data_IF_351085274452
#
_entry.id   IF_351085274452
#
_cell.length_a   1.000
_cell.length_b   1.000
_cell.length_c   1.000
_cell.angle_alpha   90.00
_cell.angle_beta   90.00
_cell.angle_gamma   90.00
#
_symmetry.space_group_name_H-M   'P 1'
#
loop_
_entity.id
_entity.type
_entity.pdbx_description
1 polymer ?
#
# COMPACT_ATOMS: atom_id res chain seq x y z
N UNK A 1 -6.72 -3.29 -13.77
CA UNK A 1 -6.24 -1.58 -13.05
C UNK A 1 -5.22 -1.10 -13.87
N UNK A 2 -5.08 0.26 -13.70
CA UNK A 2 -4.28 0.77 -14.24
C UNK A 2 -3.31 0.78 -13.34
N UNK A 3 -1.72 0.38 -13.43
CA UNK A 3 -0.77 0.21 -12.64
C UNK A 3 -0.32 1.18 -11.43
N UNK A 4 -0.47 2.49 -11.66
CA UNK A 4 -0.74 3.53 -10.78
C UNK A 4 -1.55 2.87 -9.70
N UNK A 5 -2.43 3.33 -10.15
CA UNK A 5 -4.04 2.97 -9.22
C UNK A 5 -3.41 1.63 -8.05
N UNK A 6 -3.05 0.87 -9.04
CA UNK A 6 -2.74 -0.51 -8.26
C UNK A 6 -1.41 -0.68 -7.18
N UNK A 7 -0.80 0.08 -7.33
CA UNK A 7 0.69 0.43 -6.48
C UNK A 7 0.03 1.41 -5.01
N UNK A 8 -0.60 2.53 -5.63
CA UNK A 8 -1.27 3.09 -4.47
C UNK A 8 -2.75 2.45 -3.68
N UNK A 9 -2.78 2.15 -4.30
CA UNK A 9 -3.95 1.07 -3.37
C UNK A 9 -3.16 -0.24 -2.73
N UNK A 10 -2.50 -0.91 -3.16
CA UNK A 10 -1.28 -1.36 -2.39
C UNK A 10 -0.56 -0.59 -1.43
N UNK A 11 0.30 0.11 -1.17
CA UNK A 11 0.92 1.13 -0.71
C UNK A 11 -0.19 1.08 0.60
N UNK A 12 -1.88 1.93 0.54
CA UNK A 12 -2.59 2.49 1.00
C UNK A 12 -2.88 1.02 2.45
N UNK A 13 -3.05 0.05 1.62
CA UNK A 13 -3.51 -1.32 2.07
C UNK A 13 -2.46 -1.73 2.99
N UNK A 14 -1.30 -1.90 2.62
CA UNK A 14 -0.30 -2.08 3.28
C UNK A 14 0.46 -1.44 4.50
N UNK A 15 0.09 0.00 4.37
CA UNK A 15 0.26 0.42 5.47
C UNK A 15 -0.69 0.43 6.41
N UNK A 16 -1.90 -0.38 6.49
CA UNK A 16 -2.63 -0.54 7.59
C UNK A 16 -2.33 -2.04 7.91
N UNK A 17 -1.84 -3.08 6.96
CA UNK A 17 -1.49 -4.04 7.44
C UNK A 17 0.16 -4.26 8.54
N UNK A 18 0.62 -2.90 8.39
CA UNK A 18 1.85 -2.96 8.93
C UNK A 18 1.44 -2.09 10.18
N UNK A 19 0.26 -0.95 10.13
CA UNK A 19 0.02 -0.29 11.44
C UNK A 19 -0.75 -1.54 11.96
N UNK A 20 -1.17 -2.40 11.73
CA UNK A 20 -2.65 -3.67 12.33
C UNK A 20 -2.14 -4.85 11.99
N UNK A 21 -0.82 -5.25 12.56
CA UNK A 21 -0.69 -6.81 12.21
C UNK A 21 -1.24 -7.82 12.41
N UNK A 22 -2.35 -7.80 13.60
CA UNK A 22 -3.43 -8.82 14.10
C UNK A 22 -4.56 -8.69 12.84
N UNK A 23 -5.03 -7.96 12.08
CA UNK A 23 -5.70 -7.68 10.91
C UNK A 23 -5.45 -8.52 9.64
N UNK A 24 -5.85 -9.94 9.76
CA UNK A 24 -5.63 -10.82 8.74
C UNK A 24 -6.40 -10.47 7.60
N UNK A 25 -7.51 -9.06 7.61
CA UNK A 25 -8.22 -9.05 6.00
C UNK A 25 -7.09 -8.17 5.60
N UNK A 26 -6.64 -7.48 6.52
CA UNK A 26 -5.55 -5.98 5.73
C UNK A 26 -3.92 -7.11 4.95
N UNK A 27 -3.71 -7.35 5.84
CA UNK A 27 -2.52 -8.77 5.62
C UNK A 27 -2.90 -8.86 4.22
N UNK A 28 -3.90 -9.74 3.79
CA UNK A 28 -4.27 -11.01 2.91
C UNK A 28 -4.71 -9.87 1.52
N UNK A 29 -5.25 -9.07 1.74
CA UNK A 29 -5.40 -8.26 0.69
C UNK A 29 -4.30 -7.56 0.24
N UNK A 30 -3.10 -6.95 1.14
CA UNK A 30 -1.96 -6.36 0.71
C UNK A 30 -1.00 -7.69 0.15
N UNK A 31 -1.15 -8.82 0.15
CA UNK A 31 -0.57 -9.89 -0.24
C UNK A 31 -1.10 -10.05 -1.73
N UNK A 32 -2.57 -9.99 -1.98
CA UNK A 32 -3.57 -9.98 -3.06
C UNK A 32 -2.76 -8.91 -4.14
N UNK A 33 -2.73 -7.91 -3.38
CA UNK A 33 -2.67 -6.71 -4.54
C UNK A 33 -1.57 -6.86 -4.95
N UNK A 34 -0.16 -7.13 -4.50
CA UNK A 34 1.24 -7.67 -4.37
C UNK A 34 1.61 -8.48 -5.52
N UNK A 35 0.46 -9.69 -5.60
CA UNK A 35 0.50 -10.70 -6.39
C UNK A 35 0.15 -10.36 -7.80
N UNK A 36 -1.41 -9.61 -7.66
CA UNK A 36 -1.58 -8.52 -9.07
C UNK A 36 -0.57 -7.75 -9.55
N UNK A 37 0.23 -7.13 -8.72
CA UNK A 37 1.39 -6.13 -9.11
C UNK A 37 2.59 -6.60 -9.71
N UNK A 38 2.89 -7.96 -9.40
CA UNK A 38 3.74 -8.82 -10.03
C UNK A 38 3.21 -9.69 -11.25
N UNK A 39 2.15 -9.86 -11.19
CA UNK A 39 2.04 -10.82 -12.55
C UNK A 39 1.26 -9.96 -13.65
N UNK A 40 0.27 -8.82 -13.49
CA UNK A 40 -0.56 -8.01 -14.34
C UNK A 40 0.65 -6.86 -14.89
N UNK A 41 1.53 -6.34 -13.88
CA UNK A 41 2.20 -5.52 -13.88
C UNK A 41 4.07 -5.26 -13.92
N UNK A 42 4.64 -6.66 -14.11
CA UNK A 42 5.67 -6.92 -13.53
C UNK A 42 6.67 -5.96 -12.29
N UNK A 43 5.79 -5.87 -11.61
CA UNK A 43 6.40 -5.23 -10.54
C UNK A 43 6.66 -5.66 -9.33
N UNK A 44 7.94 -6.23 -9.34
CA UNK A 44 8.79 -6.80 -8.51
C UNK A 44 9.62 -5.76 -7.19
N UNK A 45 10.07 -6.85 -5.68
CA UNK A 45 10.67 -6.21 -4.84
C UNK A 45 10.26 -4.79 -4.72
N UNK A 46 8.41 -4.60 -4.42
CA UNK A 46 8.25 -3.46 -3.59
C UNK A 46 8.89 -3.14 -2.11
N UNK A 47 9.06 -2.01 -2.34
CA UNK A 47 9.36 -1.49 -0.99
C UNK A 47 8.81 -0.14 -0.46
N UNK A 48 8.58 0.45 0.13
CA UNK A 48 8.07 1.76 0.53
C UNK A 48 8.81 2.18 1.97
N UNK A 49 9.29 3.67 2.14
CA UNK A 49 9.33 3.97 3.29
C UNK A 49 8.77 5.47 3.35
N UNK A 50 8.51 6.12 4.53
CA UNK A 50 8.52 7.41 4.90
C UNK A 50 9.21 8.59 4.73
N UNK A 51 9.69 9.53 4.27
CA UNK A 51 10.44 10.60 4.67
C UNK A 51 9.71 11.83 4.60
N UNK A 52 9.64 12.21 5.69
CA UNK A 52 8.50 13.59 6.21
C UNK A 52 7.02 13.27 6.16
N UNK A 53 6.39 14.31 5.07
CA UNK A 53 5.26 13.81 4.73
C UNK A 53 4.57 13.59 3.13
N UNK A 54 6.12 12.61 2.84
CA UNK A 54 6.05 11.66 1.92
C UNK A 54 6.17 10.24 1.94
N UNK A 55 5.28 9.36 1.02
CA UNK A 55 5.77 8.09 1.51
C UNK A 55 6.74 7.58 0.00
N UNK A 56 7.83 7.51 -0.08
CA UNK A 56 8.59 6.62 -1.02
C UNK A 56 8.30 5.15 -2.06
N UNK A 57 7.56 4.85 -2.75
CA UNK A 57 7.63 3.92 -2.70
C UNK A 57 8.79 3.50 -3.99
N UNK A 58 9.14 2.20 -3.96
CA UNK A 58 10.19 1.90 -4.75
C UNK A 58 10.29 0.34 -4.84
N UNK A 59 10.49 -0.04 -6.48
CA UNK A 59 10.58 -1.44 -6.80
C UNK A 59 11.31 -1.30 -8.24
N UNK A 60 10.95 -2.87 -8.85
CA UNK A 60 11.99 -3.05 -9.68
C UNK A 60 10.92 -3.79 -11.09
N UNK A 61 11.11 -3.29 -12.57
CA UNK A 61 10.59 -3.43 -13.29
C UNK A 61 11.38 -4.17 -14.23
N UNK A 62 11.40 -4.99 -14.85
CA UNK A 62 12.25 -5.05 -16.21
C UNK A 62 13.90 -5.09 -16.06
N UNK A 63 14.35 -5.37 -14.81
CA UNK A 63 16.37 -4.64 -14.54
C UNK A 63 16.20 -3.59 -14.43
N UNK A 64 15.12 -2.44 -14.13
CA UNK A 64 15.01 -1.07 -13.45
C UNK A 64 14.22 -0.52 -12.63
N UNK A 65 14.92 0.46 -11.81
CA UNK A 65 14.93 0.13 -10.78
C UNK A 65 14.42 2.10 -10.80
N UNK A 66 12.74 1.85 -10.05
CA UNK A 66 12.06 3.03 -10.35
C UNK A 66 11.65 3.21 -8.75
N UNK A 67 10.95 4.93 -8.79
CA UNK A 67 10.67 5.28 -7.66
C UNK A 67 9.76 6.33 -7.92
N UNK A 68 8.46 6.11 -6.89
CA UNK A 68 7.18 6.70 -6.94
C UNK A 68 6.91 7.69 -5.51
N UNK A 69 6.83 8.86 -5.47
CA UNK A 69 6.09 9.42 -4.25
C UNK A 69 5.05 9.82 -4.08
N UNK A 70 4.44 9.48 -3.04
CA UNK A 70 2.65 9.60 -2.49
C UNK A 70 2.75 10.40 -0.95
N UNK A 71 2.01 11.31 -1.16
CA UNK A 71 1.24 12.60 -0.62
C UNK A 71 1.09 11.28 0.81
N UNK A 72 1.59 11.82 2.04
CA UNK A 72 1.06 10.53 3.64
C UNK A 72 0.04 10.67 3.86
N UNK A 73 -0.83 12.19 3.91
CA UNK A 73 -2.38 12.45 4.05
C UNK A 73 -3.13 11.09 3.11
N UNK A 74 -2.51 11.03 1.80
CA UNK A 74 -3.36 10.13 0.93
C UNK A 74 -3.24 8.57 1.56
N UNK A 75 -1.93 8.60 1.75
CA UNK A 75 -1.92 6.96 1.66
C UNK A 75 -2.26 6.77 2.91
N UNK A 76 -2.15 7.09 4.03
CA UNK A 76 -2.74 7.28 5.19
C UNK A 76 -4.52 7.22 5.40
N UNK A 77 -4.83 7.87 4.25
CA UNK A 77 -6.38 7.99 4.75
C UNK A 77 -6.93 6.68 4.48
N UNK A 78 -6.61 5.90 4.49
CA UNK A 78 -7.42 4.44 4.67
C UNK A 78 -7.18 3.72 5.99
N UNK A 79 -6.16 4.19 6.32
CA UNK A 79 -5.63 4.28 7.98
C UNK A 79 -6.77 4.87 9.26
N UNK A 80 -6.68 6.18 8.91
CA UNK A 80 -7.20 6.77 9.16
C UNK A 80 -8.65 6.65 9.45
N UNK A 81 -9.50 6.45 8.25
CA UNK A 81 -11.02 6.48 7.93
C UNK A 81 -11.08 4.87 9.37
N UNK A 82 -10.16 3.81 9.43
CA UNK A 82 -10.49 2.64 9.55
C UNK A 82 -10.43 2.83 11.24
N UNK A 83 -9.64 3.69 11.72
CA UNK A 83 -9.34 4.15 13.32
C UNK A 83 -10.31 5.09 13.70
N UNK A 84 -10.68 5.55 12.96
CA UNK A 84 -11.81 7.01 13.18
C UNK A 84 -13.40 6.09 12.78
N UNK A 85 -13.54 4.94 12.42
CA UNK A 85 -14.96 3.81 12.44
C UNK A 85 -15.54 3.97 13.62
N UNK A 86 -16.62 4.23 14.38
CA UNK A 86 -16.92 4.04 15.75
C UNK A 86 -17.25 2.16 15.40
N UNK A 87 -16.30 1.50 16.03
CA UNK A 87 -17.01 -0.04 16.42
C UNK A 87 -18.51 0.25 16.77
N UNK A 88 -19.52 -0.39 16.25
CA UNK A 88 -20.76 -0.14 16.65
C UNK A 88 -21.21 -0.35 17.97
N UNK A 89 -21.00 0.09 19.04
CA UNK A 89 -21.53 -0.18 20.25
C UNK A 89 -23.24 -0.01 19.91
N UNK A 90 -23.47 -0.98 20.31
CA UNK A 90 -25.06 -1.88 20.90
C UNK A 90 -25.15 -3.23 20.95
#
# INVERSE_FOLDING_TARGET
>A
MKRDDALFNWLQIQVVADARPDDQSALNTASFFREMLREDHEMNELSYRQDGDWYVLTGRSDSEEWESRYPAESVQALLIAINNEPRYNT
#
